data_IF_903906909895
#
_entry.id   IF_903906909895
#
_cell.length_a   1.000
_cell.length_b   1.000
_cell.length_c   1.000
_cell.angle_alpha   90.00
_cell.angle_beta   90.00
_cell.angle_gamma   90.00
#
_symmetry.space_group_name_H-M   'P 1'
#
loop_
_entity.id
_entity.type
_entity.pdbx_description
1 polymer ?
#
# COMPACT_ATOMS: atom_id res chain seq x y z
N UNK A 1 -19.87 -18.58 10.29
CA UNK A 1 -20.06 -18.46 8.96
C UNK A 1 -19.31 -17.18 8.21
N UNK A 2 -18.19 -17.30 8.04
CA UNK A 2 -18.11 -17.30 6.32
C UNK A 2 -17.83 -16.05 6.23
N UNK A 3 -16.51 -15.73 5.93
CA UNK A 3 -16.15 -14.18 5.46
C UNK A 3 -15.58 -15.46 4.15
N UNK A 4 -16.54 -15.37 3.22
CA UNK A 4 -16.55 -16.30 2.03
C UNK A 4 -16.91 -14.43 1.25
N UNK A 5 -16.45 -13.49 1.78
CA UNK A 5 -16.02 -12.43 0.93
C UNK A 5 -14.94 -12.59 0.26
N UNK A 6 -15.07 -12.62 -1.51
CA UNK A 6 -13.99 -12.35 -2.66
C UNK A 6 -13.04 -11.51 -1.96
N UNK A 7 -12.80 -11.08 -0.95
CA UNK A 7 -11.46 -10.18 -0.49
C UNK A 7 -10.57 -10.75 0.07
N UNK A 8 -10.45 -12.00 0.40
CA UNK A 8 -9.14 -12.85 0.77
C UNK A 8 -8.24 -13.04 -0.49
N UNK A 9 -7.29 -12.29 -0.67
CA UNK A 9 -6.54 -12.40 -1.79
C UNK A 9 -5.40 -13.31 -0.96
N UNK A 10 -5.38 -14.56 -1.00
CA UNK A 10 -4.22 -15.27 0.12
C UNK A 10 -3.02 -14.39 -0.39
N UNK A 11 -2.31 -13.43 0.39
CA UNK A 11 -0.73 -12.79 0.60
C UNK A 11 -0.14 -13.11 1.33
N UNK A 12 1.32 -14.27 0.52
CA UNK A 12 2.00 -15.15 1.48
C UNK A 12 3.02 -13.28 1.92
N UNK A 13 3.00 -13.37 3.50
CA UNK A 13 3.84 -12.47 3.68
C UNK A 13 4.73 -13.01 4.80
N UNK A 14 5.92 -12.64 4.79
CA UNK A 14 6.96 -13.00 5.76
C UNK A 14 6.39 -12.19 7.07
N UNK A 15 6.07 -13.10 8.16
CA UNK A 15 6.03 -12.71 9.76
C UNK A 15 6.93 -13.30 10.84
N UNK A 16 7.30 -14.56 10.57
CA UNK A 16 8.26 -15.07 11.65
C UNK A 16 9.60 -14.73 11.74
N UNK A 17 10.52 -14.27 12.01
CA UNK A 17 12.15 -13.85 11.85
C UNK A 17 12.63 -13.91 13.16
N UNK A 18 13.78 -14.26 13.21
CA UNK A 18 14.76 -13.96 14.46
C UNK A 18 14.98 -12.62 14.69
N UNK A 19 14.28 -11.88 15.99
CA UNK A 19 14.73 -10.85 16.22
C UNK A 19 16.02 -10.11 16.16
N UNK A 20 17.16 -10.43 16.19
CA UNK A 20 18.81 -10.37 15.73
C UNK A 20 18.97 -10.19 14.59
N UNK A 21 18.06 -10.58 13.55
CA UNK A 21 18.64 -10.54 12.15
C UNK A 21 17.88 -9.84 11.48
N UNK A 22 16.39 -9.05 11.60
CA UNK A 22 15.67 -8.40 10.89
C UNK A 22 15.82 -7.24 11.66
N UNK A 23 15.87 -5.73 10.42
CA UNK A 23 15.98 -4.48 10.47
C UNK A 23 14.66 -4.40 9.33
N UNK A 24 13.87 -3.46 9.57
CA UNK A 24 12.66 -2.64 9.28
C UNK A 24 13.11 -1.14 8.69
N UNK A 25 12.39 -1.53 6.96
CA UNK A 25 13.33 -0.04 6.40
C UNK A 25 11.50 -0.06 5.96
N UNK A 26 11.77 1.94 5.84
CA UNK A 26 10.34 2.21 5.13
C UNK A 26 10.06 2.96 6.06
N UNK A 27 9.10 4.35 5.82
CA UNK A 27 8.25 4.84 6.63
C UNK A 27 6.54 4.83 6.91
N UNK A 28 5.91 4.30 5.71
CA UNK A 28 4.71 3.58 5.66
C UNK A 28 4.34 1.96 5.80
N UNK A 29 4.72 1.66 4.98
CA UNK A 29 5.18 0.09 5.03
C UNK A 29 6.53 -0.13 5.14
N UNK A 30 6.77 -0.42 6.47
CA UNK A 30 8.30 -1.31 6.68
C UNK A 30 8.12 -2.77 6.47
N UNK A 31 9.31 -2.50 5.76
CA UNK A 31 9.81 -4.15 4.96
C UNK A 31 10.54 -4.71 5.71
N UNK A 32 10.61 -6.20 6.06
CA UNK A 32 11.61 -6.78 6.64
C UNK A 32 13.11 -6.78 6.38
N UNK A 33 13.87 -6.34 6.73
CA UNK A 33 14.67 -6.75 5.73
C UNK A 33 15.87 -8.34 6.84
N UNK A 34 16.14 -9.09 6.34
CA UNK A 34 16.78 -9.68 7.14
C UNK A 34 18.05 -9.74 6.91
N UNK A 35 19.40 -10.11 7.42
CA UNK A 35 20.70 -10.19 7.18
C UNK A 35 21.16 -9.24 5.79
N UNK A 36 19.92 -8.16 5.71
CA UNK A 36 20.37 -6.94 4.78
C UNK A 36 19.59 -7.38 3.33
N UNK A 37 18.66 -8.60 3.73
CA UNK A 37 18.04 -8.89 2.09
C UNK A 37 16.58 -8.82 2.69
N UNK A 38 15.85 -8.78 1.48
CA UNK A 38 14.49 -8.61 1.16
C UNK A 38 13.97 -9.97 1.51
N UNK A 39 12.92 -10.34 2.32
CA UNK A 39 12.67 -12.18 2.30
C UNK A 39 11.65 -12.07 0.98
N UNK A 40 12.19 -13.06 -0.26
CA UNK A 40 10.99 -13.71 -1.37
C UNK A 40 10.74 -14.76 -1.19
N UNK A 41 9.69 -15.33 -1.30
CA UNK A 41 9.07 -16.23 -1.17
C UNK A 41 9.97 -17.53 -1.43
N UNK A 42 10.41 -17.58 -2.67
CA UNK A 42 11.09 -18.81 -3.05
C UNK A 42 12.67 -18.39 -2.93
N UNK A 43 13.30 -18.09 -1.76
CA UNK A 43 14.34 -17.42 -1.47
C UNK A 43 14.58 -18.60 -0.39
N UNK A 44 15.60 -19.99 -0.55
CA UNK A 44 16.53 -21.46 0.59
C UNK A 44 16.06 -20.96 1.72
N UNK A 45 16.04 -19.93 2.25
CA UNK A 45 16.17 -19.54 3.90
C UNK A 45 14.66 -18.98 4.12
N UNK A 46 13.72 -18.87 3.34
CA UNK A 46 12.70 -18.68 3.85
C UNK A 46 11.37 -20.08 3.92
N UNK A 47 11.14 -20.12 5.10
CA UNK A 47 10.42 -22.01 5.50
C UNK A 47 8.60 -21.30 5.17
N UNK A 48 7.90 -21.78 4.69
CA UNK A 48 6.76 -21.51 4.55
C UNK A 48 5.62 -22.48 5.62
N UNK A 49 4.90 -21.96 6.18
CA UNK A 49 4.33 -22.48 7.29
C UNK A 49 2.70 -23.17 6.75
N UNK A 50 2.37 -23.69 7.16
CA UNK A 50 1.54 -25.01 6.69
C UNK A 50 0.04 -23.96 6.15
N UNK A 51 -0.55 -24.56 5.51
CA UNK A 51 -1.98 -23.41 4.78
C UNK A 51 -3.04 -23.14 5.98
N UNK A 52 -2.91 -24.12 6.82
CA UNK A 52 -4.29 -24.20 7.77
C UNK A 52 -3.36 -22.86 9.04
N UNK A 53 -2.09 -22.44 8.83
CA UNK A 53 -1.82 -21.67 9.95
C UNK A 53 -2.23 -19.78 9.24
N UNK A 54 -3.21 -19.51 9.48
CA UNK A 54 -4.04 -18.50 9.13
C UNK A 54 -3.72 -17.24 9.79
N UNK A 55 -3.10 -16.01 9.66
CA UNK A 55 -3.66 -14.89 10.75
C UNK A 55 -4.90 -14.09 9.81
N UNK A 56 -6.14 -14.36 10.45
CA UNK A 56 -7.21 -13.61 10.34
C UNK A 56 -6.93 -12.13 10.80
N UNK A 57 -7.23 -11.12 9.37
CA UNK A 57 -6.75 -9.64 9.99
C UNK A 57 -8.22 -9.18 9.58
N UNK A 58 -8.88 -8.94 10.63
CA UNK A 58 -10.34 -8.12 10.48
C UNK A 58 -10.14 -6.51 10.43
N UNK A 59 -10.00 -5.83 9.48
CA UNK A 59 -10.17 -4.58 9.87
C UNK A 59 -11.38 -3.95 10.25
N UNK A 60 -11.68 -3.75 11.29
CA UNK A 60 -12.66 -3.29 12.49
C UNK A 60 -12.92 -1.42 12.22
N UNK A 61 -12.19 -1.17 11.70
CA UNK A 61 -12.09 0.20 10.53
C UNK A 61 -13.28 1.10 10.31
N UNK A 62 -13.80 2.05 10.98
CA UNK A 62 -14.43 2.75 10.18
C UNK A 62 -14.17 3.70 9.12
N UNK A 63 -15.16 4.37 8.53
CA UNK A 63 -14.68 5.41 7.23
C UNK A 63 -13.85 6.43 7.54
N UNK A 64 -14.28 6.95 8.94
CA UNK A 64 -13.74 7.85 9.76
C UNK A 64 -12.29 7.83 9.64
N UNK A 65 -11.93 6.53 10.42
CA UNK A 65 -10.36 5.93 10.95
C UNK A 65 -9.63 5.69 9.55
N UNK A 66 -10.40 5.00 8.11
CA UNK A 66 -9.71 4.74 7.10
C UNK A 66 -9.40 5.86 6.50
N UNK A 67 -10.13 7.25 5.94
CA UNK A 67 -10.02 8.70 5.54
C UNK A 67 -8.85 9.17 6.74
N UNK A 68 -8.88 9.27 7.79
CA UNK A 68 -7.34 9.89 8.35
C UNK A 68 -6.39 9.30 8.34
N UNK A 69 -6.37 7.69 7.86
CA UNK A 69 -5.31 7.51 7.81
C UNK A 69 -4.90 7.49 6.48
N UNK A 70 -5.60 7.94 5.65
CA UNK A 70 -5.43 8.28 3.83
C UNK A 70 -4.57 9.29 4.18
N UNK A 71 -4.65 9.90 4.94
CA UNK A 71 -4.20 11.55 5.26
C UNK A 71 -2.80 11.24 5.70
N UNK A 72 -2.82 10.75 6.63
CA UNK A 72 -1.38 10.27 7.32
C UNK A 72 -0.72 9.93 6.15
N UNK A 73 -0.97 8.95 6.07
CA UNK A 73 0.12 8.00 5.18
C UNK A 73 0.21 8.26 3.71
N UNK A 74 -0.46 9.42 2.96
CA UNK A 74 -0.40 9.83 1.79
C UNK A 74 0.68 10.87 2.06
N UNK A 75 0.91 11.58 3.24
CA UNK A 75 2.03 12.50 3.27
C UNK A 75 3.39 11.88 3.04
N UNK A 76 2.95 11.11 4.46
CA UNK A 76 4.70 10.26 4.76
C UNK A 76 5.02 9.30 3.53
N UNK A 77 3.99 8.87 2.79
CA UNK A 77 4.42 7.87 1.33
C UNK A 77 4.85 9.62 0.02
N UNK A 78 4.42 10.45 0.57
CA UNK A 78 5.18 11.62 -0.48
C UNK A 78 6.29 11.86 -0.22
N UNK A 79 6.67 12.40 1.32
CA UNK A 79 7.49 11.85 1.67
C UNK A 79 9.26 11.62 0.88
N UNK A 80 8.62 9.80 1.86
CA UNK A 80 9.26 8.79 1.42
C UNK A 80 9.70 8.95 -0.63
N UNK A 81 8.67 9.49 -1.30
CA UNK A 81 9.00 9.26 -2.61
C UNK A 81 10.20 10.65 -3.39
N UNK A 82 9.71 11.90 -2.81
CA UNK A 82 10.42 12.48 -2.48
C UNK A 82 12.04 12.55 -2.28
N UNK A 83 12.08 12.31 -1.30
CA UNK A 83 13.25 11.97 -0.76
C UNK A 83 14.45 10.80 -1.63
N UNK A 84 13.61 9.87 -2.13
CA UNK A 84 14.03 8.88 -3.54
C UNK A 84 14.11 9.98 -4.41
N UNK A 85 13.88 11.30 -4.50
CA UNK A 85 13.89 11.74 -5.65
C UNK A 85 13.23 11.83 -6.95
N UNK A 86 11.84 11.49 -6.58
CA UNK A 86 10.67 11.31 -7.19
C UNK A 86 10.04 12.53 -8.01
N UNK A 87 9.62 12.84 -9.05
CA UNK A 87 9.30 14.53 -9.47
C UNK A 87 8.40 13.91 -10.29
N UNK A 88 6.99 14.78 -10.13
CA UNK A 88 5.79 14.87 -11.03
C UNK A 88 5.46 16.33 -11.14
N UNK A 89 5.04 16.15 -12.91
CA UNK A 89 4.49 17.43 -13.30
C UNK A 89 2.83 17.14 -13.21
N UNK A 90 2.26 18.67 -13.79
CA UNK A 90 0.15 18.28 -13.42
C UNK A 90 0.15 17.29 -14.15
N UNK A 91 0.36 17.36 -15.46
CA UNK A 91 -0.18 16.13 -16.71
C UNK A 91 0.14 14.70 -15.95
N UNK A 92 1.28 14.55 -15.42
CA UNK A 92 1.65 13.38 -14.60
C UNK A 92 0.39 13.19 -13.85
N UNK A 93 -0.01 14.20 -13.04
CA UNK A 93 -0.83 13.67 -11.78
C UNK A 93 -2.08 13.29 -12.58
N UNK A 94 -2.43 14.13 -13.25
CA UNK A 94 -3.86 13.56 -13.65
C UNK A 94 -3.90 12.29 -14.35
N UNK A 95 -2.89 12.19 -15.32
CA UNK A 95 -2.55 10.91 -16.13
C UNK A 95 -2.38 9.61 -14.82
N UNK A 96 -1.87 9.72 -14.31
CA UNK A 96 -1.74 8.89 -12.78
C UNK A 96 -3.26 8.39 -12.33
N UNK A 97 -4.06 9.75 -12.05
CA UNK A 97 -5.24 9.40 -11.26
C UNK A 97 -6.24 8.47 -12.19
N UNK A 98 -6.33 8.93 -13.77
CA UNK A 98 -6.83 8.14 -14.52
C UNK A 98 -6.60 6.94 -15.10
N UNK A 99 -5.14 6.23 -14.70
CA UNK A 99 -4.48 5.21 -14.92
C UNK A 99 -4.90 4.49 -13.49
N UNK A 100 -5.01 4.79 -12.45
CA UNK A 100 -5.35 4.05 -10.98
C UNK A 100 -7.08 3.82 -10.75
N UNK A 101 -8.03 4.71 -11.20
CA UNK A 101 -9.00 5.05 -11.42
C UNK A 101 -9.14 3.47 -12.26
N UNK A 102 -8.67 3.50 -13.51
CA UNK A 102 -9.39 2.37 -14.84
C UNK A 102 -8.57 1.08 -14.25
N UNK A 103 -7.72 1.18 -13.92
CA UNK A 103 -6.79 -0.49 -13.43
C UNK A 103 -7.33 -1.22 -11.93
N UNK A 104 -7.76 -0.11 -10.96
CA UNK A 104 -8.60 -0.41 -9.77
C UNK A 104 -9.70 -0.48 -9.91
N UNK A 105 -10.53 0.08 -10.79
CA UNK A 105 -11.94 -0.26 -10.75
C UNK A 105 -12.28 -1.81 -11.66
N UNK A 106 -11.47 -1.98 -12.52
CA UNK A 106 -11.20 -2.96 -13.71
C UNK A 106 -11.12 -4.27 -12.73
N UNK A 107 -9.71 -4.21 -11.70
CA UNK A 107 -9.92 -5.25 -11.18
C UNK A 107 -11.17 -5.77 -9.63
N UNK A 108 -11.49 -4.39 -9.41
CA UNK A 108 -12.60 -4.44 -8.07
C UNK A 108 -13.87 -4.46 -8.70
N UNK A 109 -14.09 -4.62 -9.69
CA UNK A 109 -15.53 -4.21 -10.36
C UNK A 109 -16.27 -5.45 -9.53
N UNK A 110 -15.98 -6.72 -9.80
CA UNK A 110 -16.92 -7.90 -9.41
C UNK A 110 -16.92 -7.49 -7.93
N UNK A 111 -16.52 -7.58 -6.84
CA UNK A 111 -16.46 -7.00 -6.09
C UNK A 111 -17.99 -6.03 -5.74
N UNK A 112 -18.84 -5.76 -6.59
CA UNK A 112 -19.92 -5.02 -6.42
C UNK A 112 -19.51 -2.99 -5.52
N UNK A 113 -20.78 -3.11 -5.00
CA UNK A 113 -20.78 -1.49 -4.20
C UNK A 113 -19.48 -1.30 -3.25
N UNK A 114 -19.08 -2.72 -2.57
CA UNK A 114 -17.77 -2.77 -1.72
C UNK A 114 -16.03 -2.32 -2.74
N UNK A 115 -16.42 -2.62 -4.00
CA UNK A 115 -14.99 -2.71 -5.10
C UNK A 115 -14.37 -1.25 -5.29
N UNK A 116 -16.22 -0.86 -5.64
CA UNK A 116 -16.39 0.93 -6.20
C UNK A 116 -15.70 1.72 -4.87
N UNK A 117 -16.40 1.62 -3.81
CA UNK A 117 -15.84 2.08 -2.34
C UNK A 117 -14.02 2.06 -2.02
N UNK A 118 -13.94 0.78 -2.09
CA UNK A 118 -12.24 0.63 -2.42
C UNK A 118 -11.15 1.13 -3.22
N UNK A 119 -12.03 1.25 -4.54
CA UNK A 119 -11.24 1.74 -5.52
C UNK A 119 -10.98 3.40 -5.39
N UNK A 120 -12.68 3.94 -4.91
CA UNK A 120 -12.26 5.25 -4.82
C UNK A 120 -11.72 5.64 -3.39
N UNK A 121 -11.29 5.19 -2.49
CA UNK A 121 -10.14 5.16 -1.45
C UNK A 121 -8.94 5.12 -1.56
N UNK A 122 -8.68 4.04 -2.58
CA UNK A 122 -7.65 3.78 -2.74
C UNK A 122 -6.37 5.05 -4.24
N UNK A 123 -7.63 5.42 -5.05
CA UNK A 123 -7.48 6.52 -5.38
C UNK A 123 -7.20 7.97 -5.21
N UNK A 124 -7.95 8.24 -4.14
CA UNK A 124 -7.66 9.39 -3.23
C UNK A 124 -6.48 9.25 -2.54
N UNK A 125 -5.94 7.62 -2.28
CA UNK A 125 -4.80 8.05 -0.93
C UNK A 125 -3.68 8.40 -2.07
N UNK A 126 -3.64 7.86 -3.31
CA UNK A 126 -2.45 7.59 -4.50
C UNK A 126 -2.53 9.38 -5.00
N UNK A 127 -3.78 9.47 -5.50
CA UNK A 127 -3.76 11.02 -5.75
C UNK A 127 -3.30 12.24 -5.03
N UNK A 128 -3.63 12.15 -3.25
CA UNK A 128 -2.77 13.02 -2.06
C UNK A 128 -1.55 12.68 -2.43
N UNK A 129 -1.03 11.57 -2.55
CA UNK A 129 0.67 11.19 -2.87
C UNK A 129 0.84 11.97 -3.73
N UNK A 130 0.67 11.91 -5.04
CA UNK A 130 1.08 12.55 -6.33
C UNK A 130 1.27 14.32 -6.61
N UNK A 131 -0.17 14.76 -5.76
CA UNK A 131 -0.53 16.15 -5.58
C UNK A 131 0.91 16.74 -4.68
N UNK A 132 0.84 16.43 -3.01
CA UNK A 132 2.21 16.24 -2.17
C UNK A 132 3.81 16.77 -3.03
N UNK A 133 3.55 15.49 -3.80
CA UNK A 133 5.09 15.53 -4.45
C UNK A 133 4.76 16.76 -5.51
N UNK A 134 4.34 16.91 -6.52
CA UNK A 134 3.76 17.76 -7.03
C UNK A 134 4.18 19.16 -6.29
N UNK A 135 2.95 19.32 -5.26
CA UNK A 135 3.05 20.65 -4.75
C UNK A 135 4.60 21.28 -3.94
N UNK A 136 5.22 19.73 -3.42
CA UNK A 136 6.78 20.25 -3.51
C UNK A 136 7.86 20.90 -4.06
N UNK A 137 7.22 20.12 -5.38
CA UNK A 137 8.26 20.70 -7.05
C UNK A 137 7.86 21.97 -7.47
N UNK A 138 6.55 22.86 -6.84
CA UNK A 138 6.23 24.02 -7.24
C UNK A 138 6.81 25.04 -6.37
N UNK A 139 6.70 24.20 -5.25
CA UNK A 139 7.41 25.23 -3.76
C UNK A 139 9.29 25.31 -3.99
N UNK A 140 10.04 24.36 -4.34
CA UNK A 140 11.22 24.41 -4.64
C UNK A 140 11.80 25.19 -5.85
N UNK A 141 10.56 25.45 -6.83
CA UNK A 141 10.78 26.05 -8.21
C UNK A 141 10.47 27.10 -7.95
N UNK A 142 9.93 28.26 -7.10
CA UNK A 142 9.80 29.64 -5.92
C UNK A 142 10.89 30.23 -5.50
#
# INVERSE_FOLDING_TARGET
>A
RELDSGYARSTSHARFFRKACVDYRGHVHESPFVDGRKPHRDAEWVGTLPADWRILHRPDNDLEDELARIGTYSLLKARERIEAGERIGAAGVVLALVKDAVTLYRQEWRNGGRGFVRTVLVCCHRCLVNVAIYSERVRRER
#
